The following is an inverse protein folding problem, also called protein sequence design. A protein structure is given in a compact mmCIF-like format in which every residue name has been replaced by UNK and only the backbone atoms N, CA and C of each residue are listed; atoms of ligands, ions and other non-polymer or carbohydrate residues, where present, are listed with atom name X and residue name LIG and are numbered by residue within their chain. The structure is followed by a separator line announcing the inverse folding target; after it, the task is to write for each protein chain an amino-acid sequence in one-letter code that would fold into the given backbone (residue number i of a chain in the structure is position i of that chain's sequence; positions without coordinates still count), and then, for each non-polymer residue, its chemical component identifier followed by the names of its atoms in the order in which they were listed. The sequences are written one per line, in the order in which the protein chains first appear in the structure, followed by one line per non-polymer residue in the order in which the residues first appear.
data_IF_820432851290
#
_entry.id   IF_820432851290
#
_cell.length_a   1.000
_cell.length_b   1.000
_cell.length_c   1.000
_cell.angle_alpha   90.00
_cell.angle_beta   90.00
_cell.angle_gamma   90.00
#
_symmetry.space_group_name_H-M   'P 1'
#
loop_
_entity.id
_entity.type
_entity.pdbx_description
1 polymer ?
#
# COMPACT_ATOMS: atom_id res chain seq x y z
N UNK A 1 16.43 6.00 7.26
CA UNK A 1 15.66 7.46 7.10
C UNK A 1 14.48 6.73 6.40
N UNK A 2 13.56 7.44 7.14
CA UNK A 2 12.44 6.57 6.54
C UNK A 2 11.66 7.62 5.34
N UNK A 3 11.64 8.82 5.19
CA UNK A 3 11.68 9.40 3.70
C UNK A 3 11.78 9.03 2.51
N UNK A 4 13.31 8.23 2.45
CA UNK A 4 13.68 7.90 0.86
C UNK A 4 12.76 6.31 0.59
N UNK A 5 12.61 5.84 2.08
CA UNK A 5 12.05 4.06 1.83
C UNK A 5 10.68 4.43 1.24
N UNK A 6 9.46 5.43 2.45
CA UNK A 6 8.53 5.84 2.04
C UNK A 6 8.28 6.30 0.24
N UNK A 7 9.03 7.34 -0.13
CA UNK A 7 9.60 8.04 -1.19
C UNK A 7 9.44 6.64 -2.72
N UNK A 8 10.17 5.66 -2.11
CA UNK A 8 10.65 4.66 -3.21
C UNK A 8 9.01 3.05 -3.11
N UNK A 9 8.20 3.87 -1.73
CA UNK A 9 7.29 2.75 -1.64
C UNK A 9 5.77 3.69 -3.00
N UNK A 10 5.76 4.60 -2.62
CA UNK A 10 4.82 6.06 -3.61
C UNK A 10 5.26 6.06 -4.81
N UNK A 11 6.53 5.82 -5.18
CA UNK A 11 6.65 5.92 -6.90
C UNK A 11 6.61 4.33 -7.30
N UNK A 12 6.70 3.17 -6.32
CA UNK A 12 6.23 2.30 -7.07
C UNK A 12 5.04 1.64 -7.27
N UNK A 13 4.23 2.34 -6.14
CA UNK A 13 2.54 2.23 -5.93
C UNK A 13 2.39 3.25 -7.34
N UNK A 14 2.34 4.57 -7.37
CA UNK A 14 2.50 5.51 -8.64
C UNK A 14 2.69 4.85 -9.68
N UNK A 15 3.95 3.64 -10.16
CA UNK A 15 4.03 3.13 -10.91
C UNK A 15 2.95 1.85 -11.54
N UNK A 16 2.47 1.02 -10.19
CA UNK A 16 1.26 -0.17 -10.49
C UNK A 16 0.12 0.48 -11.06
N UNK A 17 -0.54 2.24 -10.57
CA UNK A 17 -1.22 2.71 -10.96
C UNK A 17 -1.18 2.58 -12.89
N UNK A 18 -0.35 2.80 -13.40
CA UNK A 18 -0.06 2.97 -14.50
C UNK A 18 0.29 2.07 -15.69
N UNK A 19 0.85 1.33 -14.84
CA UNK A 19 1.54 -0.41 -15.59
C UNK A 19 1.26 -1.40 -14.80
N UNK A 20 0.97 -2.78 -16.05
CA UNK A 20 1.20 -3.77 -14.70
C UNK A 20 2.93 -4.02 -14.16
N UNK A 21 2.39 -4.82 -13.28
CA UNK A 21 3.78 -4.76 -12.00
C UNK A 21 4.81 -5.68 -13.00
N UNK A 22 4.83 -6.72 -13.91
CA UNK A 22 5.62 -7.17 -14.66
C UNK A 22 6.62 -6.03 -15.35
N UNK A 23 6.10 -4.93 -16.06
CA UNK A 23 6.63 -3.77 -16.52
C UNK A 23 7.47 -3.07 -15.94
N UNK A 24 6.65 -2.97 -14.35
CA UNK A 24 7.33 -1.27 -13.59
C UNK A 24 9.06 -2.26 -13.85
N UNK A 25 9.85 -1.05 -13.85
CA UNK A 25 11.23 -1.16 -13.65
C UNK A 25 12.18 -0.68 -12.38
N UNK A 26 12.96 -0.97 -11.88
CA UNK A 26 14.00 -0.53 -10.33
C UNK A 26 13.94 0.46 -10.62
N UNK A 27 14.92 0.71 -12.14
CA UNK A 27 15.44 2.25 -12.14
C UNK A 27 14.35 3.15 -12.48
N UNK A 28 13.50 2.86 -13.14
CA UNK A 28 12.62 4.14 -13.41
C UNK A 28 12.04 4.64 -11.68
N UNK A 29 11.44 3.54 -11.48
CA UNK A 29 11.35 3.59 -9.84
C UNK A 29 11.87 4.82 -8.83
N UNK A 30 13.29 4.10 -8.84
CA UNK A 30 14.14 4.90 -7.66
C UNK A 30 14.29 6.17 -9.14
N UNK A 31 14.53 6.49 -10.42
CA UNK A 31 14.15 7.97 -10.54
C UNK A 31 13.13 8.98 -10.05
N UNK A 32 12.21 8.23 -10.39
CA UNK A 32 10.69 9.18 -9.86
C UNK A 32 10.99 9.35 -8.35
N UNK A 33 11.48 8.58 -7.20
CA UNK A 33 11.38 8.98 -6.14
C UNK A 33 12.87 9.94 -5.88
N UNK A 34 13.34 10.12 -6.75
CA UNK A 34 14.85 10.93 -6.44
C UNK A 34 15.87 9.82 -5.58
N UNK A 35 16.30 8.99 -5.87
CA UNK A 35 16.92 8.52 -5.23
C UNK A 35 17.80 7.36 -6.40
N UNK A 36 19.32 6.90 -6.00
CA UNK A 36 20.21 6.19 -6.36
C UNK A 36 19.01 4.83 -6.49
N UNK A 37 19.68 3.89 -7.58
CA UNK A 37 19.35 2.73 -7.66
C UNK A 37 20.07 1.73 -7.44
N UNK A 38 21.66 2.17 -6.38
CA UNK A 38 22.16 1.39 -5.28
C UNK A 38 21.32 1.68 -3.95
N UNK A 39 20.31 3.06 -3.94
CA UNK A 39 19.39 3.17 -2.98
C UNK A 39 18.69 1.95 -2.50
N UNK A 40 18.20 2.21 -3.83
CA UNK A 40 16.77 0.80 -3.62
C UNK A 40 17.07 -0.69 -3.76
N UNK A 41 18.12 -0.87 -4.63
CA UNK A 41 18.61 -2.37 -4.28
C UNK A 41 18.88 -2.52 -2.75
N UNK A 42 19.50 -1.63 -1.99
CA UNK A 42 20.03 -1.82 -0.61
C UNK A 42 19.12 -1.79 0.27
N UNK A 43 17.86 -0.52 0.29
CA UNK A 43 16.82 -1.37 0.99
C UNK A 43 15.54 -2.19 0.59
N UNK A 44 15.52 -2.76 -0.36
CA UNK A 44 14.77 -3.67 -1.06
C UNK A 44 15.25 -4.70 -1.53
N UNK A 45 16.52 -5.09 -2.16
CA UNK A 45 17.51 -5.77 -2.70
C UNK A 45 17.14 -6.67 -3.87
N UNK A 46 15.84 -6.87 -4.43
CA UNK A 46 15.13 -6.97 -5.43
C UNK A 46 13.45 -6.22 -5.56
N UNK A 47 13.16 -6.48 -6.84
CA UNK A 47 11.77 -6.13 -7.13
C UNK A 47 10.74 -7.09 -6.32
N UNK A 48 10.91 -8.36 -6.28
CA UNK A 48 9.89 -9.33 -5.28
C UNK A 48 10.12 -8.46 -4.03
N UNK A 49 11.45 -7.92 -3.63
CA UNK A 49 11.74 -7.56 -2.14
C UNK A 49 10.98 -6.18 -2.07
N UNK A 50 10.77 -5.31 -3.27
CA UNK A 50 10.13 -4.02 -3.17
C UNK A 50 8.26 -4.30 -3.58
N UNK A 51 7.91 -5.26 -4.38
CA UNK A 51 6.53 -5.36 -4.15
C UNK A 51 6.01 -6.34 -2.55
N UNK A 52 6.65 -7.11 -2.35
CA UNK A 52 6.48 -7.59 -0.78
C UNK A 52 6.38 -6.17 0.85
N UNK A 53 6.99 -5.24 -0.24
CA UNK A 53 7.27 -4.15 1.09
C UNK A 53 5.93 -3.63 0.75
N UNK A 54 5.84 -2.89 -0.75
CA UNK A 54 4.57 -2.35 -0.39
C UNK A 54 3.22 -3.31 -0.18
N UNK A 55 3.14 -4.03 -0.33
CA UNK A 55 2.21 -4.96 -0.34
C UNK A 55 2.08 -4.82 1.42
N UNK A 56 2.65 -5.16 2.09
CA UNK A 56 2.82 -4.80 3.43
C UNK A 56 2.70 -3.27 4.20
N UNK A 57 2.85 -2.72 3.55
CA UNK A 57 2.17 -1.18 3.64
C UNK A 57 0.70 -1.09 3.07
N UNK A 58 0.65 -1.36 2.49
CA UNK A 58 -0.80 -1.54 1.67
C UNK A 58 -1.46 -2.05 2.90
N UNK A 59 -1.41 -3.30 3.45
CA UNK A 59 -1.67 -4.22 4.39
C UNK A 59 -1.84 -3.12 5.89
N UNK A 60 -0.88 -2.66 6.26
CA UNK A 60 -0.98 -1.87 7.46
C UNK A 60 -1.85 -0.67 7.42
N UNK A 61 -1.86 0.15 6.01
CA UNK A 61 -2.71 1.12 6.01
C UNK A 61 -4.28 0.84 6.13
N UNK A 62 -4.56 -0.28 5.71
CA UNK A 62 -5.70 -1.27 5.37
C UNK A 62 -6.14 -1.32 7.11
N UNK A 63 -5.20 -2.00 7.84
CA UNK A 63 -5.80 -2.44 8.99
C UNK A 63 -6.01 -1.54 10.13
N UNK A 64 -4.85 -0.09 9.74
CA UNK A 64 -5.07 1.29 10.75
C UNK A 64 -6.45 1.88 9.90
N UNK A 65 -6.57 1.29 8.85
CA UNK A 65 -8.32 2.18 8.77
C UNK A 65 -9.15 1.21 9.46
N UNK A 66 -9.18 0.25 9.30
CA UNK A 66 -10.46 -0.52 10.03
C UNK A 66 -10.47 -0.31 11.57
N UNK A 67 -9.16 -0.07 12.35
CA UNK A 67 -8.84 0.27 13.65
C UNK A 67 -9.91 1.68 14.01
N UNK A 68 -9.68 2.54 13.09
CA UNK A 68 -10.29 4.09 13.56
C UNK A 68 -11.66 3.86 13.31
N UNK A 69 -12.33 3.25 12.10
CA UNK A 69 -13.75 3.38 11.80
C UNK A 69 -14.10 2.05 12.66
N UNK A 70 -13.30 1.68 13.67
CA UNK A 70 -13.89 0.80 15.02
C UNK A 70 -13.90 1.67 15.66
N UNK A 71 -12.92 2.63 16.25
CA UNK A 71 -12.62 3.47 17.80
C UNK A 71 -13.36 4.17 18.16
N UNK A 72 -14.27 5.11 17.42
CA UNK A 72 -15.17 5.98 18.00
C UNK A 72 -16.08 5.53 19.11
N UNK A 73 -16.52 6.21 20.50
CA UNK A 73 -16.90 6.06 21.23
C UNK A 73 -17.74 7.38 21.55
N UNK A 74 -19.61 7.19 21.80
CA UNK A 74 -20.06 5.90 21.93
C UNK A 74 -20.83 5.67 20.69
N UNK A 75 -20.77 4.71 20.25
CA UNK A 75 -21.69 4.07 19.20
C UNK A 75 -21.72 2.79 19.52
N UNK A 76 -23.29 2.65 18.78
CA UNK A 76 -23.77 1.12 18.70
C UNK A 76 -22.82 0.32 18.02
N UNK A 77 -22.78 -1.09 19.20
CA UNK A 77 -21.55 -1.92 18.24
C UNK A 77 -22.06 -2.54 16.80
N UNK A 78 -23.29 -2.30 16.40
CA UNK A 78 -24.18 -2.38 15.20
C UNK A 78 -23.63 -1.24 14.42
N UNK A 79 -23.54 -0.38 14.37
CA UNK A 79 -22.98 1.04 14.00
C UNK A 79 -21.61 0.66 13.48
N UNK A 80 -20.74 0.61 14.46
CA UNK A 80 -19.64 0.36 14.26
C UNK A 80 -19.02 -1.02 13.15
N UNK A 81 -19.90 -1.68 13.42
CA UNK A 81 -19.61 -2.92 12.49
C UNK A 81 -20.17 -2.14 11.22
N UNK A 82 -20.60 -1.69 11.04
CA UNK A 82 -21.48 -0.76 9.11
C UNK A 82 -20.66 -0.29 9.25
N UNK A 83 -19.81 0.66 9.75
CA UNK A 83 -19.09 1.70 9.58
C UNK A 83 -17.68 1.30 8.72
N UNK A 84 -17.26 -0.23 9.92
CA UNK A 84 -15.81 -0.79 9.62
C UNK A 84 -16.68 -1.60 7.92
N UNK A 85 -17.40 -2.43 7.93
CA UNK A 85 -17.81 -2.56 6.32
C UNK A 85 -18.02 -1.98 5.14
N UNK A 86 -18.50 -0.57 5.70
CA UNK A 86 -18.98 0.38 4.87
C UNK A 86 -17.29 0.70 4.71
N UNK A 87 -16.12 1.59 5.10
CA UNK A 87 -14.95 1.49 5.35
C UNK A 87 -13.74 0.43 4.02
N UNK A 88 -13.97 -1.29 5.01
CA UNK A 88 -13.51 -1.93 3.98
C UNK A 88 -14.02 -2.00 2.58
N UNK A 89 -15.48 -1.94 2.24
CA UNK A 89 -15.99 -2.07 1.07
C UNK A 89 -14.94 -0.43 -0.17
N UNK A 90 -14.84 0.44 0.81
CA UNK A 90 -14.45 1.92 0.26
C UNK A 90 -12.83 1.54 -0.26
N UNK A 91 -12.66 1.11 1.17
CA UNK A 91 -10.73 1.11 0.86
C UNK A 91 -10.58 -0.56 -0.48
N UNK A 92 -11.32 -1.61 -0.28
CA UNK A 92 -11.22 -2.03 -1.70
C UNK A 92 -11.40 -1.82 -3.34
N UNK A 93 -12.79 -0.98 -3.11
CA UNK A 93 -12.66 -0.10 -4.29
C UNK A 93 -11.57 0.76 -4.83
N UNK A 94 -10.85 1.72 -3.82
CA UNK A 94 -10.00 2.81 -4.52
C UNK A 94 -8.48 2.48 -4.22
N UNK A 95 -7.95 1.08 -3.96
CA UNK A 95 -6.64 0.55 -4.21
C UNK A 95 -6.92 -0.95 -4.89
N UNK A 96 -6.03 -1.23 -5.39
CA UNK A 96 -6.03 -2.41 -6.58
C UNK A 96 -5.00 -3.60 -5.23
N UNK A 97 -4.33 -3.02 -4.66
CA UNK A 97 -3.53 -3.77 -3.86
C UNK A 97 -4.54 -4.45 -2.54
N UNK A 98 -4.95 -3.44 -1.89
CA UNK A 98 -6.03 -4.04 -0.74
C UNK A 98 -7.05 -4.68 -1.58
N UNK A 99 -8.10 -4.60 -2.28
CA UNK A 99 -8.63 -5.50 -3.24
C UNK A 99 -7.92 -6.97 -3.71
N UNK A 100 -6.69 -6.82 -4.27
CA UNK A 100 -6.05 -8.12 -4.24
C UNK A 100 -5.78 -9.30 -2.84
N UNK A 101 -5.31 -8.18 -1.92
CA UNK A 101 -4.94 -8.38 -0.55
C UNK A 101 -6.39 -9.49 0.04
N UNK A 102 -7.67 -9.06 -0.11
CA UNK A 102 -8.86 -9.18 0.41
C UNK A 102 -9.52 -10.57 -0.39
N UNK A 103 -9.17 -9.97 -1.92
CA UNK A 103 -9.69 -11.40 -2.62
C UNK A 103 -8.97 -12.37 -3.21
N UNK A 104 -7.59 -12.57 -2.97
CA UNK A 104 -6.80 -13.12 -3.95
C UNK A 104 -6.53 -13.18 -5.55
N UNK A 105 -7.41 -11.64 -5.96
CA UNK A 105 -7.85 -11.64 -7.58
C UNK A 105 -6.90 -10.54 -7.91
#
# INVERSE_FOLDING_TARGET
MPAARDSLLDAAYMALARLPWPAVRMVDVAAAAAVSRQTLYNEFGSKDGLARALVRREAAGFLAGIDRALAPPPADPYERLTAAAEWTASAAQGNALVKALLTGC
#
